data_IF_301539628198
#
_entry.id   IF_301539628198
#
_cell.length_a   1.000
_cell.length_b   1.000
_cell.length_c   1.000
_cell.angle_alpha   90.00
_cell.angle_beta   90.00
_cell.angle_gamma   90.00
#
_symmetry.space_group_name_H-M   'P 1'
#
loop_
_entity.id
_entity.type
_entity.pdbx_description
1 polymer ?
#
# COMPACT_ATOMS: atom_id res chain seq x y z
N UNK A 1 -14.97 5.28 -13.58
CA UNK A 1 -13.97 6.31 -12.68
C UNK A 1 -12.48 5.84 -12.52
N UNK A 2 -11.36 6.39 -12.20
CA UNK A 2 -10.08 5.81 -12.13
C UNK A 2 -10.47 5.96 -10.25
N UNK A 3 -8.73 5.72 -10.28
CA UNK A 3 -8.34 5.32 -8.52
C UNK A 3 -7.75 6.71 -8.29
N UNK A 4 -7.67 7.54 -9.33
CA UNK A 4 -6.97 8.73 -9.16
C UNK A 4 -7.11 9.84 -8.05
N UNK A 5 -8.77 9.52 -7.89
CA UNK A 5 -9.72 10.13 -6.79
C UNK A 5 -9.61 9.48 -5.29
N UNK A 6 -8.85 8.67 -5.51
CA UNK A 6 -8.67 8.15 -3.90
C UNK A 6 -7.27 9.04 -3.66
N UNK A 7 -7.32 9.62 -2.15
CA UNK A 7 -6.17 10.48 -1.14
C UNK A 7 -4.89 9.61 -1.47
N UNK A 8 -4.21 10.15 -2.16
CA UNK A 8 -2.93 10.61 -2.14
C UNK A 8 -2.19 10.68 -1.18
N UNK A 9 -0.88 10.33 -1.29
CA UNK A 9 0.37 11.18 0.53
C UNK A 9 -0.07 12.78 0.32
N UNK A 10 0.28 13.16 -0.83
CA UNK A 10 0.38 14.82 -1.51
C UNK A 10 -1.02 15.21 -1.27
N UNK A 11 -2.35 14.65 -1.41
CA UNK A 11 -3.68 15.22 -1.07
C UNK A 11 -3.62 15.43 0.52
N UNK A 12 -2.83 15.18 1.21
CA UNK A 12 -3.15 15.52 2.85
C UNK A 12 -2.35 16.94 3.07
N UNK A 13 -2.70 17.56 3.97
CA UNK A 13 -2.14 19.10 4.10
C UNK A 13 -0.95 18.43 5.49
N UNK A 14 0.19 19.17 4.37
CA UNK A 14 1.24 18.81 5.38
C UNK A 14 1.66 19.57 6.56
N UNK A 15 0.90 20.33 6.93
CA UNK A 15 0.77 21.24 8.41
C UNK A 15 0.25 20.44 9.05
N UNK A 16 -0.21 19.44 9.21
CA UNK A 16 -0.93 18.51 9.93
C UNK A 16 -0.35 17.03 10.08
N UNK A 17 1.16 17.45 11.04
CA UNK A 17 1.90 16.69 11.41
C UNK A 17 0.76 15.46 13.04
N UNK A 18 0.09 14.37 12.28
CA UNK A 18 -0.92 13.69 13.21
C UNK A 18 0.20 12.29 13.85
N UNK A 19 -0.01 12.15 14.69
CA UNK A 19 0.07 10.61 15.09
C UNK A 19 -0.91 10.02 14.51
N UNK A 20 -0.69 8.65 13.90
CA UNK A 20 -1.18 7.90 13.32
C UNK A 20 -2.43 7.76 14.41
N UNK A 21 -3.71 6.98 14.38
CA UNK A 21 -4.54 6.67 15.21
C UNK A 21 -4.29 5.12 15.65
N UNK A 22 -3.08 4.63 15.76
CA UNK A 22 -2.55 3.55 16.27
C UNK A 22 -1.15 3.52 16.78
N UNK A 23 -0.76 4.75 16.48
CA UNK A 23 0.03 5.04 17.12
C UNK A 23 1.52 5.20 16.80
N UNK A 24 1.87 5.02 15.23
CA UNK A 24 2.74 4.98 14.34
C UNK A 24 3.25 6.70 13.88
N UNK A 25 4.52 6.76 14.16
CA UNK A 25 5.16 7.89 13.43
C UNK A 25 5.19 8.33 12.09
N UNK A 26 4.43 9.46 11.87
CA UNK A 26 4.43 9.51 9.96
C UNK A 26 5.64 10.05 9.90
N UNK A 27 6.20 10.05 8.82
CA UNK A 27 7.69 10.45 8.21
C UNK A 27 7.50 10.82 6.96
N UNK A 28 8.23 11.72 6.48
CA UNK A 28 8.31 12.47 5.04
C UNK A 28 9.65 12.55 4.89
N UNK A 29 9.62 12.47 3.89
CA UNK A 29 11.13 11.74 2.98
C UNK A 29 10.88 12.43 1.60
N UNK A 30 11.72 12.55 1.10
CA UNK A 30 11.73 13.28 -0.84
C UNK A 30 10.18 13.78 -0.50
N UNK A 31 9.64 14.72 -0.28
CA UNK A 31 7.86 14.73 -0.96
C UNK A 31 7.40 13.74 -0.37
N UNK A 32 7.46 12.90 0.20
CA UNK A 32 6.67 11.90 0.59
C UNK A 32 6.38 11.40 1.55
N UNK A 33 5.43 10.65 1.92
CA UNK A 33 4.94 10.24 3.46
C UNK A 33 4.61 8.91 3.92
N UNK A 34 5.53 8.56 5.15
CA UNK A 34 5.63 6.97 5.20
C UNK A 34 4.41 6.57 6.37
N UNK A 35 3.72 5.78 6.89
CA UNK A 35 3.20 5.35 7.99
C UNK A 35 3.72 5.35 9.16
N UNK A 36 5.00 4.87 8.93
CA UNK A 36 6.31 4.59 9.69
C UNK A 36 7.41 4.73 9.52
N UNK A 37 8.62 4.84 10.17
CA UNK A 37 10.01 4.87 9.93
C UNK A 37 10.59 4.03 9.24
N UNK A 38 9.75 2.18 9.79
CA UNK A 38 10.56 0.94 9.21
C UNK A 38 9.98 1.05 7.47
N UNK A 39 8.85 1.98 7.52
CA UNK A 39 8.45 1.77 5.62
C UNK A 39 9.61 3.04 4.99
N UNK A 40 9.76 3.88 6.25
CA UNK A 40 10.75 4.54 5.22
C UNK A 40 12.19 4.51 4.99
N UNK A 41 12.52 3.84 6.33
CA UNK A 41 14.30 3.29 6.00
C UNK A 41 13.93 2.04 4.38
N UNK A 42 12.79 1.29 4.59
CA UNK A 42 12.68 0.37 3.68
C UNK A 42 12.43 0.92 2.44
N UNK A 43 11.78 2.48 1.97
CA UNK A 43 12.01 3.01 0.88
C UNK A 43 13.25 3.42 0.40
N UNK A 44 14.27 3.60 1.58
CA UNK A 44 15.92 4.40 1.31
C UNK A 44 16.33 3.21 0.67
N UNK A 45 15.89 1.75 1.03
CA UNK A 45 16.94 0.63 0.84
C UNK A 45 16.44 0.65 -0.63
N UNK A 46 15.45 0.77 -1.16
CA UNK A 46 14.69 0.31 -2.32
C UNK A 46 15.24 1.56 -3.67
N UNK A 47 15.68 2.86 -2.58
CA UNK A 47 16.15 3.54 -3.73
C UNK A 47 16.97 3.76 -3.73
N UNK A 48 18.21 2.92 -3.44
CA UNK A 48 19.44 2.56 -3.26
C UNK A 48 19.73 1.64 -4.44
N UNK A 49 18.85 0.57 -4.28
CA UNK A 49 18.55 -0.55 -5.21
C UNK A 49 18.21 -0.42 -6.71
N UNK A 50 17.12 0.59 -6.91
CA UNK A 50 16.83 1.23 -8.67
C UNK A 50 17.84 1.44 -8.63
N UNK A 51 18.64 2.52 -8.20
CA UNK A 51 19.89 3.56 -8.55
C UNK A 51 20.77 2.68 -9.31
N UNK A 52 21.13 1.26 -8.61
CA UNK A 52 22.02 0.06 -8.76
C UNK A 52 21.47 -0.09 -10.15
N UNK A 53 20.55 -0.18 -10.37
CA UNK A 53 19.55 -0.83 -11.80
C UNK A 53 19.57 -2.32 -11.03
N UNK A 54 19.36 -2.80 -9.68
CA UNK A 54 18.50 -3.84 -9.42
C UNK A 54 17.44 -4.47 -9.45
N UNK A 55 17.03 -2.98 -8.99
CA UNK A 55 15.01 -2.84 -9.52
C UNK A 55 14.82 -2.04 -10.36
N UNK A 56 13.19 -2.06 -11.15
CA UNK A 56 12.92 -0.66 -11.76
C UNK A 56 11.50 -0.56 -11.02
N UNK A 57 11.07 0.97 -11.71
CA UNK A 57 9.47 1.45 -11.43
C UNK A 57 9.03 1.42 -10.22
N UNK A 58 10.00 1.56 -9.26
CA UNK A 58 9.95 1.49 -8.20
C UNK A 58 8.63 2.87 -8.15
N UNK A 59 7.83 2.14 -7.26
CA UNK A 59 6.09 2.83 -6.87
C UNK A 59 5.65 2.65 -5.68
N UNK A 60 5.19 3.87 -4.76
CA UNK A 60 4.91 3.70 -3.21
C UNK A 60 3.52 3.97 -3.27
N UNK A 61 2.43 3.33 -2.54
CA UNK A 61 1.19 3.55 -2.20
C UNK A 61 0.25 3.06 -4.04
N UNK A 62 0.63 1.90 -3.74
CA UNK A 62 -0.16 1.60 -5.32
C UNK A 62 -1.63 0.89 -4.71
N UNK A 63 -2.57 0.89 -5.13
CA UNK A 63 -3.81 0.51 -5.09
C UNK A 63 -4.55 -1.13 -6.29
N UNK A 64 -4.79 -2.06 -5.34
CA UNK A 64 -5.21 -2.90 -6.27
C UNK A 64 -6.51 -2.92 -5.90
N UNK A 65 -7.63 -3.59 -6.97
CA UNK A 65 -8.83 -3.63 -6.60
C UNK A 65 -9.27 -4.83 -6.53
N UNK A 66 -10.24 -5.52 -5.57
CA UNK A 66 -9.84 -7.07 -4.61
C UNK A 66 -11.04 -7.46 -5.19
N UNK A 67 -12.37 -6.14 -5.04
CA UNK A 67 -14.05 -6.76 -5.57
C UNK A 67 -14.33 -5.40 -5.75
N UNK A 68 -15.58 -5.05 -6.80
CA UNK A 68 -16.41 -3.85 -7.31
C UNK A 68 -17.16 -3.80 -6.24
N UNK A 69 -17.10 -2.43 -6.25
CA UNK A 69 -18.80 -1.95 -5.32
C UNK A 69 -19.81 -2.63 -6.08
N UNK A 70 -20.55 -2.85 -5.04
CA UNK A 70 -22.01 -3.48 -4.75
C UNK A 70 -23.23 -3.30 -3.78
N UNK A 71 -24.79 -3.46 -4.55
CA UNK A 71 -25.54 -3.00 -3.68
C UNK A 71 -26.23 -4.02 -3.13
N UNK A 72 -26.61 -4.00 -2.09
CA UNK A 72 -27.68 -5.15 -1.89
C UNK A 72 -29.02 -4.50 -2.02
N UNK A 73 -29.94 -5.38 -2.20
CA UNK A 73 -31.34 -5.06 -2.26
C UNK A 73 -32.11 -4.44 -1.37
N UNK A 74 -31.87 -4.67 -0.05
CA UNK A 74 -32.39 -3.05 1.06
C UNK A 74 -31.64 -2.25 1.26
N UNK A 75 -30.59 -1.82 0.74
CA UNK A 75 -29.41 -0.80 1.19
C UNK A 75 -29.77 0.13 0.34
N UNK A 76 -29.70 0.93 1.42
CA UNK A 76 -29.92 2.99 0.64
C UNK A 76 -28.58 3.17 -0.34
N UNK A 77 -27.79 2.55 -0.26
CA UNK A 77 -25.97 3.04 -0.96
C UNK A 77 -25.67 1.95 -1.45
N UNK A 78 -24.46 1.92 -2.50
CA UNK A 78 -23.97 0.99 -2.72
C UNK A 78 -22.54 0.75 -1.92
N UNK A 79 -22.42 -0.11 -1.60
CA UNK A 79 -20.68 -0.56 -0.89
C UNK A 79 -19.87 -0.32 -1.60
N UNK A 80 -18.93 0.43 -1.29
CA UNK A 80 -17.82 0.47 -2.10
C UNK A 80 -17.03 -0.83 -2.24
N UNK A 81 -16.03 -0.63 -3.47
CA UNK A 81 -14.87 -1.43 -3.68
C UNK A 81 -13.55 -2.06 -2.74
N UNK A 82 -13.63 -3.18 -3.10
CA UNK A 82 -12.99 -3.55 -1.37
C UNK A 82 -11.43 -3.61 -2.47
N UNK A 83 -10.41 -2.55 -2.12
CA UNK A 83 -9.17 -2.63 -2.38
C UNK A 83 -7.99 -2.71 -1.29
N UNK A 84 -6.86 -3.08 -1.79
CA UNK A 84 -5.61 -3.26 -1.07
C UNK A 84 -4.59 -2.58 -1.41
N UNK A 85 -3.84 -1.53 -0.35
CA UNK A 85 -2.83 -0.73 -0.90
C UNK A 85 -1.64 -1.67 -0.42
N UNK A 86 -0.95 -1.38 -1.41
CA UNK A 86 0.60 -1.96 -0.92
C UNK A 86 1.29 -0.98 -0.98
N UNK A 87 2.75 -0.97 0.28
CA UNK A 87 3.22 0.39 0.72
C UNK A 87 4.30 0.30 -0.53
N UNK A 88 4.92 -0.69 -1.28
CA UNK A 88 5.91 -0.60 -2.50
C UNK A 88 5.36 -1.51 -3.81
N UNK A 89 6.04 -1.25 -4.87
CA UNK A 89 5.39 -2.14 -5.75
C UNK A 89 6.85 -1.75 -6.95
N UNK A 90 7.88 -3.05 -7.25
CA UNK A 90 9.02 -2.73 -8.28
C UNK A 90 8.88 -3.74 -9.06
N UNK A 91 10.23 -3.91 -10.33
CA UNK A 91 10.44 -4.86 -11.30
C UNK A 91 11.51 -5.41 -10.91
N UNK A 92 11.42 -6.55 -10.43
CA UNK A 92 12.59 -6.78 -10.35
C UNK A 92 13.17 -8.43 -11.56
N UNK A 93 13.72 -8.70 -12.40
CA UNK A 93 14.29 -9.66 -13.35
C UNK A 93 12.59 -9.81 -13.98
N UNK A 94 12.43 -9.05 -14.41
CA UNK A 94 10.95 -8.88 -15.22
C UNK A 94 9.77 -9.16 -14.59
N UNK A 95 9.65 -9.34 -12.85
CA UNK A 95 8.56 -9.81 -12.63
C UNK A 95 8.07 -8.33 -11.57
N UNK A 96 7.00 -8.60 -11.42
CA UNK A 96 6.40 -7.61 -10.57
C UNK A 96 6.45 -8.14 -9.18
N UNK A 97 6.79 -7.27 -8.04
CA UNK A 97 7.23 -7.47 -6.42
C UNK A 97 6.29 -6.51 -5.75
N UNK A 98 5.68 -7.09 -5.47
CA UNK A 98 4.94 -6.42 -4.47
C UNK A 98 5.10 -6.44 -2.89
N UNK A 99 5.33 -5.76 -2.46
CA UNK A 99 6.14 -5.33 -0.93
C UNK A 99 5.09 -4.53 -0.25
N UNK A 100 5.01 -5.34 1.26
CA UNK A 100 4.37 -4.65 2.79
C UNK A 100 4.93 -4.68 3.93
N UNK A 101 5.12 -3.75 4.17
CA UNK A 101 5.71 -3.25 5.45
C UNK A 101 5.09 -3.23 6.91
N UNK A 102 4.85 -4.79 7.67
CA UNK A 102 4.43 -4.85 8.68
C UNK A 102 5.25 -5.52 10.00
N UNK A 103 4.52 -4.93 10.75
CA UNK A 103 4.85 -4.94 12.11
C UNK A 103 4.49 -6.92 12.93
N UNK A 104 5.11 -7.71 13.19
CA UNK A 104 4.10 -8.63 13.62
C UNK A 104 3.13 -8.51 14.22
N UNK A 105 2.29 -7.57 15.05
CA UNK A 105 0.89 -8.02 15.12
C UNK A 105 0.38 -7.14 13.69
N UNK A 106 0.56 -6.47 12.90
CA UNK A 106 -0.23 -5.99 12.01
C UNK A 106 -0.21 -6.82 10.87
N UNK A 107 0.81 -7.61 10.76
CA UNK A 107 0.31 -8.90 10.08
C UNK A 107 -0.49 -9.85 10.66
N UNK A 108 -0.88 -9.66 11.50
CA UNK A 108 -1.53 -10.87 12.10
C UNK A 108 -3.54 -10.14 12.15
N UNK A 109 -3.57 -9.33 11.21
CA UNK A 109 -4.68 -8.40 11.46
C UNK A 109 -5.84 -9.44 10.78
N UNK A 110 -7.37 -9.61 10.83
CA UNK A 110 -7.62 -10.54 9.78
C UNK A 110 -8.11 -9.68 8.57
N UNK A 111 -8.57 -8.73 8.76
CA UNK A 111 -8.56 -7.45 7.69
C UNK A 111 -7.20 -8.17 5.94
N UNK A 112 -6.11 -7.19 6.60
CA UNK A 112 -5.15 -8.03 5.94
C UNK A 112 -4.89 -8.68 5.12
N UNK A 113 -5.09 -10.29 6.17
CA UNK A 113 -4.74 -11.48 5.93
C UNK A 113 -5.61 -12.01 4.79
N UNK A 114 -7.17 -11.28 4.94
CA UNK A 114 -7.65 -11.88 3.80
C UNK A 114 -7.63 -11.04 2.58
N UNK A 115 -7.41 -10.17 2.43
CA UNK A 115 -6.85 -9.24 1.25
C UNK A 115 -5.44 -9.72 0.65
N UNK A 116 -4.52 -10.06 1.46
CA UNK A 116 -3.40 -11.10 1.08
C UNK A 116 -3.87 -11.70 0.06
N UNK A 117 -4.50 -13.08 0.42
CA UNK A 117 -5.28 -14.05 0.14
C UNK A 117 -5.74 -13.84 -1.68
N UNK A 118 -6.50 -12.68 -1.19
CA UNK A 118 -7.17 -12.24 -2.58
C UNK A 118 -5.99 -11.70 -3.38
N UNK A 119 -5.29 -10.94 -2.85
CA UNK A 119 -4.25 -10.42 -4.16
C UNK A 119 -3.50 -11.75 -4.88
N UNK A 120 -3.70 -13.02 -4.21
CA UNK A 120 -2.91 -14.32 -4.99
C UNK A 120 -4.14 -14.70 -6.07
N UNK A 121 -5.11 -15.07 -5.12
CA UNK A 121 -6.11 -15.59 -6.43
C UNK A 121 -6.69 -14.79 -7.60
N UNK A 122 -7.14 -13.50 -7.41
CA UNK A 122 -7.61 -12.62 -7.93
C UNK A 122 -6.66 -11.95 -9.17
N UNK A 123 -5.01 -11.75 -8.58
CA UNK A 123 -4.38 -11.16 -9.39
C UNK A 123 -2.83 -12.14 -9.21
N UNK A 124 -2.77 -13.45 -8.73
CA UNK A 124 -1.69 -13.61 -8.77
C UNK A 124 -0.37 -13.16 -8.33
N UNK A 125 -0.26 -12.31 -7.55
CA UNK A 125 0.60 -12.01 -7.27
C UNK A 125 0.85 -11.98 -5.12
N UNK A 126 1.72 -12.36 -5.03
CA UNK A 126 2.12 -13.04 -3.61
C UNK A 126 2.77 -11.82 -2.51
N UNK A 127 2.01 -10.97 -1.76
CA UNK A 127 2.58 -9.99 -1.40
C UNK A 127 3.71 -10.13 -0.32
N UNK A 128 4.59 -9.91 -0.37
CA UNK A 128 6.15 -10.24 0.29
C UNK A 128 6.26 -8.95 1.76
N UNK A 129 6.08 -9.50 2.89
CA UNK A 129 5.90 -9.21 3.70
C UNK A 129 7.51 -8.86 4.06
N UNK A 130 7.53 -7.05 4.63
CA UNK A 130 9.28 -7.51 5.67
C UNK A 130 8.92 -6.59 6.38
#
# INVERSE_FOLDING_TARGET
MGLGHLLKPTDIPEEKKRKSKYGNTVVETDDMKFDSKKEERHYRKLKVMERAGLIKDLQHHVIFELAPSVKYSIAPKAKPAIRYEADFVYTKDGKKVVVDVKSEQTAKNHVYILKKHLMMWIHGIEVMEV
#
